data_IF_138501273131
#
_entry.id   IF_138501273131
#
_cell.length_a   1.000
_cell.length_b   1.000
_cell.length_c   1.000
_cell.angle_alpha   90.00
_cell.angle_beta   90.00
_cell.angle_gamma   90.00
#
_symmetry.space_group_name_H-M   'P 1'
#
loop_
_entity.id
_entity.type
_entity.pdbx_description
1 polymer ?
#
# COMPACT_ATOMS: atom_id res chain seq x y z
N UNK A 1 7.07 7.42 -15.37
CA UNK A 1 6.68 9.22 -15.72
C UNK A 1 6.31 9.43 -16.53
N UNK A 2 6.96 9.05 -17.94
CA UNK A 2 6.05 9.27 -19.39
C UNK A 2 5.05 8.99 -19.50
N UNK A 3 4.84 7.15 -18.92
CA UNK A 3 4.05 6.48 -19.19
C UNK A 3 2.40 7.06 -18.57
N UNK A 4 2.69 7.26 -17.62
CA UNK A 4 1.95 7.60 -16.50
C UNK A 4 0.85 9.12 -16.72
N UNK A 5 1.80 10.10 -17.43
CA UNK A 5 1.71 11.45 -18.07
C UNK A 5 0.84 11.12 -19.51
N UNK A 6 1.31 10.37 -20.22
CA UNK A 6 0.27 9.91 -21.75
C UNK A 6 -0.94 9.56 -21.21
N UNK A 7 -0.65 8.64 -20.49
CA UNK A 7 -2.31 7.71 -19.63
C UNK A 7 -3.47 9.00 -18.87
N UNK A 8 -2.88 9.83 -18.09
CA UNK A 8 -3.43 11.02 -17.64
C UNK A 8 -4.03 11.97 -18.70
N UNK A 9 -3.23 12.56 -19.48
CA UNK A 9 -3.62 12.97 -21.24
C UNK A 9 -4.73 12.54 -21.91
N UNK A 10 -4.86 11.38 -21.44
CA UNK A 10 -5.80 10.68 -22.63
C UNK A 10 -7.36 9.94 -21.56
N UNK A 11 -7.10 10.51 -20.02
CA UNK A 11 -8.48 10.12 -19.51
C UNK A 11 -8.91 11.57 -18.81
N UNK A 12 -8.24 12.26 -18.99
CA UNK A 12 -9.18 13.68 -18.64
C UNK A 12 -10.54 13.59 -18.17
N UNK A 13 -10.96 14.00 -17.23
CA UNK A 13 -12.24 13.60 -17.13
C UNK A 13 -13.12 14.28 -17.88
N UNK A 14 -14.29 14.87 -18.37
CA UNK A 14 -14.74 15.51 -19.04
C UNK A 14 -15.61 16.43 -18.11
N UNK A 15 -15.35 17.68 -18.96
CA UNK A 15 -15.57 18.97 -17.97
C UNK A 15 -14.96 19.59 -16.61
N UNK A 16 -13.94 18.93 -16.78
CA UNK A 16 -13.27 19.35 -15.32
C UNK A 16 -11.90 20.05 -15.84
N UNK A 17 -11.17 20.80 -14.92
CA UNK A 17 -9.76 21.43 -15.08
C UNK A 17 -9.07 20.38 -14.54
N UNK A 18 -7.76 19.99 -15.26
CA UNK A 18 -6.86 19.25 -14.52
C UNK A 18 -5.53 20.20 -14.60
N UNK A 19 -4.73 19.83 -13.69
CA UNK A 19 -3.17 20.29 -13.76
C UNK A 19 -2.54 19.10 -13.15
N UNK A 20 -1.52 18.63 -13.61
CA UNK A 20 -0.62 17.58 -13.05
C UNK A 20 0.83 18.24 -13.02
N UNK A 21 1.30 18.03 -11.26
CA UNK A 21 2.26 18.48 -11.05
C UNK A 21 3.52 17.16 -10.89
N UNK A 22 4.39 16.79 -11.28
CA UNK A 22 5.44 16.03 -11.25
C UNK A 22 6.62 16.48 -10.16
N UNK A 23 6.69 15.70 -9.46
CA UNK A 23 7.85 16.28 -8.44
C UNK A 23 9.00 15.14 -8.65
N UNK A 24 10.29 15.22 -8.92
CA UNK A 24 11.23 14.67 -8.65
C UNK A 24 12.19 15.16 -7.71
N UNK A 25 12.59 13.57 -7.02
CA UNK A 25 13.29 13.66 -5.79
C UNK A 25 13.75 12.43 -5.00
N UNK A 26 14.04 12.55 -3.75
CA UNK A 26 14.66 11.11 -3.26
C UNK A 26 13.64 10.90 -1.68
N UNK A 27 12.84 11.73 -1.42
CA UNK A 27 12.36 11.61 -0.18
C UNK A 27 10.91 12.02 -0.47
N UNK A 28 9.72 11.06 -0.63
CA UNK A 28 8.58 10.66 -0.79
C UNK A 28 7.63 11.76 0.04
N UNK A 29 7.67 11.79 1.24
CA UNK A 29 7.41 12.93 1.84
C UNK A 29 7.11 14.87 1.76
N UNK A 30 8.22 15.14 1.72
CA UNK A 30 8.21 16.23 0.75
C UNK A 30 8.51 16.79 -0.11
N UNK A 31 8.67 15.64 -1.40
CA UNK A 31 8.34 15.67 -2.69
C UNK A 31 6.74 15.84 -2.74
N UNK A 32 5.69 14.90 -2.06
CA UNK A 32 4.34 15.32 -2.02
C UNK A 32 3.87 16.48 -1.23
N UNK A 33 4.51 17.27 0.00
CA UNK A 33 4.19 18.47 0.31
C UNK A 33 4.50 19.30 -0.50
N UNK A 34 5.18 19.40 -1.45
CA UNK A 34 6.09 20.30 -2.78
C UNK A 34 4.56 20.08 -3.19
N UNK A 35 3.79 19.38 -3.71
CA UNK A 35 3.27 19.29 -5.12
C UNK A 35 2.01 19.53 -4.23
N UNK A 36 1.56 19.21 -2.49
CA UNK A 36 0.44 20.25 -2.40
C UNK A 36 0.44 21.26 -2.04
N UNK A 37 1.65 22.53 -1.86
CA UNK A 37 1.77 22.87 -1.87
C UNK A 37 1.18 24.18 -3.02
N UNK A 38 1.85 23.58 -3.90
CA UNK A 38 1.53 23.85 -5.77
C UNK A 38 0.39 23.96 -6.57
N UNK A 39 -0.43 22.90 -5.41
CA UNK A 39 -1.69 22.52 -6.33
C UNK A 39 -2.81 23.58 -5.68
N UNK A 40 -3.87 23.61 -6.98
CA UNK A 40 -4.79 24.71 -7.11
C UNK A 40 -5.91 24.18 -6.84
N UNK A 41 -5.99 22.96 -7.39
CA UNK A 41 -7.38 22.41 -7.88
C UNK A 41 -8.38 21.95 -6.69
N UNK A 42 -9.62 21.67 -6.57
CA UNK A 42 -10.57 21.35 -5.48
C UNK A 42 -10.05 20.11 -4.74
N UNK A 43 -9.88 19.08 -5.41
CA UNK A 43 -9.16 17.92 -5.39
C UNK A 43 -7.67 17.31 -5.97
N UNK A 44 -6.89 16.84 -5.02
CA UNK A 44 -5.80 16.38 -5.03
C UNK A 44 -5.20 15.15 -4.91
N UNK A 45 -5.13 14.34 -6.19
CA UNK A 45 -4.54 13.46 -6.35
C UNK A 45 -3.41 12.62 -6.28
N UNK A 46 -3.12 11.93 -5.66
CA UNK A 46 -1.73 11.37 -5.47
C UNK A 46 -1.97 9.89 -6.24
N UNK A 47 -0.73 9.38 -7.17
CA UNK A 47 -0.60 8.71 -8.08
C UNK A 47 0.94 8.69 -7.99
N UNK A 48 1.42 7.17 -8.14
CA UNK A 48 2.48 7.10 -8.34
C UNK A 48 3.32 6.60 -9.88
N UNK A 49 4.35 6.90 -10.06
CA UNK A 49 5.02 7.32 -11.91
C UNK A 49 4.84 5.98 -12.21
N UNK A 50 4.17 4.53 -11.57
CA UNK A 50 4.76 3.59 -12.54
C UNK A 50 3.22 2.28 -12.36
N UNK A 51 2.19 3.49 -12.34
CA UNK A 51 0.77 2.95 -12.64
C UNK A 51 0.20 3.11 -13.33
N UNK A 52 -0.67 2.51 -13.60
CA UNK A 52 -1.65 2.82 -15.06
C UNK A 52 -3.20 2.95 -14.55
N UNK A 53 -3.44 4.38 -14.63
CA UNK A 53 -4.92 4.83 -14.24
C UNK A 53 -5.75 4.15 -15.60
N UNK A 54 -7.08 3.44 -15.19
CA UNK A 54 -7.86 3.01 -16.41
C UNK A 54 -8.84 4.26 -16.71
N UNK A 55 -9.35 4.65 -17.65
CA UNK A 55 -10.73 5.34 -17.49
C UNK A 55 -11.72 5.07 -16.75
N UNK A 56 -12.35 6.41 -16.31
CA UNK A 56 -13.58 6.47 -15.70
C UNK A 56 -12.94 6.39 -13.86
N UNK A 57 -11.80 6.01 -13.70
CA UNK A 57 -11.40 5.47 -12.31
C UNK A 57 -11.07 7.11 -11.68
N UNK A 58 -10.48 8.29 -11.77
CA UNK A 58 -10.70 9.32 -11.58
C UNK A 58 -12.13 9.78 -11.49
N UNK A 59 -13.08 10.20 -12.05
CA UNK A 59 -14.45 10.12 -12.11
C UNK A 59 -14.89 9.56 -11.49
N UNK A 60 -14.64 8.21 -10.75
CA UNK A 60 -15.40 7.63 -9.67
C UNK A 60 -14.92 8.08 -8.61
N UNK A 61 -13.93 8.47 -8.10
CA UNK A 61 -13.46 9.49 -7.00
C UNK A 61 -14.05 10.68 -6.77
N UNK A 62 -14.10 12.07 -7.85
CA UNK A 62 -14.77 12.98 -8.07
C UNK A 62 -16.33 12.55 -7.81
N UNK A 63 -17.11 11.39 -7.90
CA UNK A 63 -18.37 11.29 -8.30
C UNK A 63 -18.26 10.89 -6.60
N UNK A 64 -17.75 10.19 -5.50
CA UNK A 64 -17.81 9.95 -4.41
C UNK A 64 -17.82 10.98 -3.31
N UNK A 65 -16.93 12.31 -4.03
CA UNK A 65 -16.63 13.59 -3.21
C UNK A 65 -18.05 14.00 -3.31
N UNK A 66 -19.04 14.24 -4.56
CA UNK A 66 -20.19 15.11 -4.69
C UNK A 66 -21.26 14.55 -4.10
N UNK A 67 -21.43 12.96 -4.11
CA UNK A 67 -22.61 12.32 -3.47
C UNK A 67 -22.19 12.52 -1.85
N UNK A 68 -21.00 12.54 -1.37
CA UNK A 68 -20.78 12.34 -0.10
C UNK A 68 -19.66 13.39 0.34
N UNK A 69 -19.97 14.78 0.62
CA UNK A 69 -19.45 15.90 0.83
C UNK A 69 -18.60 15.38 2.56
N UNK A 70 -19.24 14.65 3.00
CA UNK A 70 -18.09 14.55 4.53
C UNK A 70 -17.17 13.20 4.45
N UNK A 71 -17.10 12.96 3.30
CA UNK A 71 -15.62 11.88 3.06
C UNK A 71 -14.70 13.06 2.24
N UNK A 72 -13.42 12.85 3.07
CA UNK A 72 -11.92 13.86 2.79
C UNK A 72 -10.98 12.90 2.58
N UNK A 73 -11.34 11.97 2.33
CA UNK A 73 -10.38 10.84 1.60
C UNK A 73 -10.82 9.96 1.05
N UNK A 74 -10.54 9.73 -0.42
CA UNK A 74 -10.85 8.22 -1.10
C UNK A 74 -9.73 7.64 -2.04
N UNK A 75 -9.26 6.15 -1.49
CA UNK A 75 -9.07 5.58 -2.08
C UNK A 75 -9.45 4.22 -2.65
N UNK A 76 -8.80 3.23 -3.57
CA UNK A 76 -9.13 2.20 -3.96
C UNK A 76 -7.68 1.20 -4.13
N UNK A 77 -8.26 -0.13 -4.65
CA UNK A 77 -7.42 -0.94 -4.67
C UNK A 77 -6.80 -1.00 -6.17
N UNK A 78 -5.48 -1.20 -5.87
CA UNK A 78 -3.97 -1.25 -6.67
C UNK A 78 -3.87 -2.61 -7.50
N UNK A 79 -4.43 -3.15 -8.36
CA UNK A 79 -4.52 -4.23 -8.94
C UNK A 79 -3.49 -4.84 -9.83
N UNK A 80 -3.24 -6.53 -10.12
CA UNK A 80 -2.39 -6.57 -10.87
C UNK A 80 -2.90 -6.38 -12.49
N UNK A 81 -2.13 -6.20 -13.12
CA UNK A 81 -2.14 -5.38 -14.84
C UNK A 81 -2.37 -7.25 -15.47
N UNK A 82 -3.66 -7.04 -16.55
CA UNK A 82 -3.85 -8.74 -17.20
C UNK A 82 -2.29 -8.71 -17.56
N UNK A 83 -1.33 -7.63 -18.25
CA UNK A 83 -0.25 -8.20 -18.69
C UNK A 83 1.02 -8.45 -18.08
N UNK A 84 0.64 -8.92 -16.62
CA UNK A 84 1.69 -9.14 -16.16
C UNK A 84 2.02 -10.52 -16.13
N UNK A 85 3.23 -11.14 -16.37
CA UNK A 85 3.37 -12.48 -16.28
C UNK A 85 2.69 -13.51 -15.00
N UNK A 86 3.06 -14.65 -15.05
CA UNK A 86 2.11 -15.82 -14.16
C UNK A 86 3.09 -15.55 -12.91
N UNK A 87 4.48 -15.21 -12.86
CA UNK A 87 5.05 -14.94 -11.17
C UNK A 87 4.96 -13.79 -10.71
N UNK A 88 4.57 -12.44 -11.47
CA UNK A 88 3.61 -11.46 -10.80
C UNK A 88 2.23 -11.67 -10.47
N UNK A 89 1.47 -12.47 -11.19
CA UNK A 89 -0.08 -12.70 -10.84
C UNK A 89 0.42 -13.62 -9.42
N UNK A 90 1.09 -14.29 -9.37
CA UNK A 90 1.48 -14.81 -7.80
C UNK A 90 1.72 -14.29 -6.98
N UNK A 91 2.48 -13.21 -7.45
CA UNK A 91 3.03 -11.82 -6.10
C UNK A 91 1.23 -11.32 -5.91
N UNK A 92 0.70 -11.15 -7.06
CA UNK A 92 -0.49 -10.29 -6.67
C UNK A 92 -1.47 -11.10 -6.09
N UNK A 93 -1.54 -12.32 -6.11
CA UNK A 93 -2.35 -13.18 -4.95
C UNK A 93 -1.99 -13.03 -3.87
N UNK A 94 -0.61 -12.84 -3.47
CA UNK A 94 -0.30 -13.21 -2.08
C UNK A 94 -0.44 -11.54 -1.42
N UNK A 95 -0.30 -10.31 -2.28
CA UNK A 95 -0.80 -9.38 -1.65
C UNK A 95 -2.71 -9.14 -1.26
N UNK A 96 -3.06 -9.90 -2.48
CA UNK A 96 -4.57 -9.97 -2.22
C UNK A 96 -5.38 -10.94 -1.38
N UNK A 97 -4.35 -11.63 -0.90
CA UNK A 97 -4.99 -12.53 0.22
C UNK A 97 -4.91 -12.23 1.71
N UNK A 98 -5.91 -12.74 2.32
CA UNK A 98 -6.40 -12.12 3.71
C UNK A 98 -5.40 -12.62 4.41
N UNK A 99 -5.18 -14.37 4.16
CA UNK A 99 -3.92 -15.25 5.11
C UNK A 99 -3.02 -14.35 5.01
N UNK A 100 -2.31 -13.71 4.19
CA UNK A 100 -1.27 -13.07 4.18
C UNK A 100 -1.07 -11.46 4.16
N UNK A 101 -2.29 -11.07 3.65
CA UNK A 101 -1.77 -9.29 4.38
C UNK A 101 -2.97 -8.64 5.48
N UNK A 102 -3.86 -9.75 5.96
CA UNK A 102 -5.27 -9.48 6.54
C UNK A 102 -6.15 -8.89 6.24
N UNK A 103 -6.16 -7.51 6.96
CA UNK A 103 -7.02 -6.06 6.36
C UNK A 103 -6.75 -5.37 5.49
N UNK A 104 -5.07 -5.36 5.62
CA UNK A 104 -4.69 -4.72 3.83
C UNK A 104 -4.65 -5.46 2.72
N UNK A 105 -5.29 -6.96 2.66
CA UNK A 105 -5.26 -7.47 1.38
C UNK A 105 -6.30 -6.71 0.21
N UNK A 106 -7.00 -5.94 0.98
CA UNK A 106 -8.32 -5.33 0.44
C UNK A 106 -7.65 -3.88 -0.63
N UNK A 107 -6.23 -3.49 -0.48
CA UNK A 107 -5.43 -2.36 -1.11
C UNK A 107 -4.98 -2.96 -2.46
N UNK A 108 -5.41 -4.68 -2.56
CA UNK A 108 -4.83 -5.36 -3.58
C UNK A 108 -6.14 -6.49 -4.49
N UNK A 109 -7.03 -6.02 -4.05
CA UNK A 109 -8.32 -7.18 -4.53
C UNK A 109 -9.52 -6.00 -4.06
N UNK A 110 -10.54 -5.79 -5.38
CA UNK A 110 -11.69 -4.81 -5.48
C UNK A 110 -12.72 -5.85 -4.26
N UNK A 111 -12.95 -4.96 -3.19
CA UNK A 111 -14.35 -5.52 -2.43
C UNK A 111 -15.76 -4.56 -3.11
N UNK A 112 -16.66 -4.93 -2.30
CA UNK A 112 -18.17 -5.08 -2.98
C UNK A 112 -18.38 -3.50 -2.50
N UNK A 113 -18.61 -2.53 -3.38
CA UNK A 113 -19.36 -0.99 -2.86
C UNK A 113 -18.13 -0.42 -1.60
N UNK A 114 -18.99 1.05 -2.20
CA UNK A 114 -18.27 2.19 -1.34
C UNK A 114 -18.40 1.79 0.42
N UNK A 115 -17.37 1.69 1.08
CA UNK A 115 -16.97 1.92 2.47
C UNK A 115 -16.29 2.86 2.97
N UNK A 116 -16.83 3.57 4.51
CA UNK A 116 -15.90 4.40 5.55
C UNK A 116 -14.91 2.98 5.81
N UNK A 117 -13.36 3.21 6.37
CA UNK A 117 -12.18 2.75 6.15
C UNK A 117 -11.61 3.83 7.43
N UNK A 118 -10.08 2.60 7.13
CA UNK A 118 -8.84 3.46 7.86
C UNK A 118 -7.73 3.10 7.47
N UNK A 119 -6.79 3.89 8.29
CA UNK A 119 -5.34 3.85 7.05
C UNK A 119 -5.12 2.06 6.69
N UNK A 120 -5.82 1.72 7.35
CA UNK A 120 -4.96 0.06 6.96
C UNK A 120 -5.82 -0.44 5.42
N UNK A 121 -6.79 -0.16 4.93
CA UNK A 121 -7.26 -0.07 3.71
C UNK A 121 -7.26 0.57 2.86
N UNK A 122 -6.17 1.67 2.47
CA UNK A 122 -5.97 2.54 1.97
C UNK A 122 -4.37 2.61 1.35
N UNK A 123 -3.78 2.66 0.57
CA UNK A 123 -2.36 2.72 -0.18
C UNK A 123 -2.52 4.27 -0.94
N UNK A 124 -0.55 4.50 -1.12
CA UNK A 124 -0.62 5.75 -1.37
C UNK A 124 -0.78 6.23 -2.87
N UNK A 125 -0.20 4.89 -3.73
CA UNK A 125 -0.67 4.74 -5.12
C UNK A 125 -1.64 5.29 -5.81
N UNK A 126 -2.43 5.33 -5.06
CA UNK A 126 -3.95 5.59 -5.58
C UNK A 126 -4.50 6.58 -4.43
N UNK A 127 -4.65 7.93 -4.06
CA UNK A 127 -5.40 8.32 -2.98
C UNK A 127 -6.04 9.80 -3.88
N UNK A 128 -6.90 10.04 -3.18
CA UNK A 128 -7.98 11.47 -3.93
C UNK A 128 -8.16 12.46 -2.78
N UNK A 129 -8.37 13.48 -2.15
CA UNK A 129 -8.17 13.98 -1.35
C UNK A 129 -8.95 15.60 -1.34
N UNK A 130 -10.00 15.88 -0.51
CA UNK A 130 -10.63 17.29 -0.35
C UNK A 130 -8.95 18.35 -0.37
N UNK A 131 -8.94 18.76 -1.13
CA UNK A 131 -7.69 20.14 -1.04
C UNK A 131 -7.41 20.91 0.41
N UNK A 132 -8.39 21.22 1.00
CA UNK A 132 -8.39 22.11 2.19
C UNK A 132 -7.83 21.00 3.22
N UNK A 133 -8.40 19.65 3.15
CA UNK A 133 -7.92 18.67 4.29
C UNK A 133 -6.31 18.41 4.07
N UNK A 134 -5.97 18.14 2.50
CA UNK A 134 -4.77 17.89 2.36
C UNK A 134 -3.34 18.64 2.89
N UNK A 135 -4.07 19.95 2.28
CA UNK A 135 -3.31 21.86 2.70
C UNK A 135 -2.87 21.91 4.10
N UNK A 136 -4.27 21.71 5.19
CA UNK A 136 -4.00 21.59 6.19
C UNK A 136 -3.52 20.59 6.92
N UNK A 137 -3.39 19.37 6.69
CA UNK A 137 -2.40 18.62 7.37
C UNK A 137 -1.53 17.52 6.24
N UNK A 138 -0.45 18.07 6.10
CA UNK A 138 0.88 17.84 5.02
C UNK A 138 1.22 16.34 5.69
N UNK A 139 1.96 15.71 5.36
CA UNK A 139 3.03 14.44 5.37
C UNK A 139 4.31 15.03 6.62
N UNK A 140 4.25 14.07 7.06
CA UNK A 140 5.53 14.23 8.26
C UNK A 140 6.70 13.75 7.58
N UNK A 141 7.46 14.97 7.20
CA UNK A 141 8.92 14.66 6.48
C UNK A 141 9.65 13.67 7.40
N UNK A 142 9.68 13.09 8.68
CA UNK A 142 10.07 12.08 9.84
C UNK A 142 10.10 11.12 9.34
N UNK A 143 8.75 10.35 8.70
CA UNK A 143 8.40 9.74 8.91
C UNK A 143 7.93 8.74 7.50
N UNK A 144 9.27 8.25 7.14
CA UNK A 144 9.45 7.31 5.82
C UNK A 144 10.14 6.11 5.90
N UNK A 145 9.48 4.77 5.50
CA UNK A 145 8.25 4.73 4.86
C UNK A 145 7.31 3.76 5.91
N UNK A 146 6.37 4.64 5.07
CA UNK A 146 4.65 4.30 5.64
C UNK A 146 4.24 6.00 6.05
N UNK A 147 4.98 6.46 5.13
CA UNK A 147 4.14 7.84 5.97
C UNK A 147 2.98 8.44 5.44
N UNK A 148 2.02 7.69 4.79
CA UNK A 148 1.02 7.51 4.02
C UNK A 148 -0.06 7.27 4.90
N UNK A 149 0.41 6.18 5.69
CA UNK A 149 -0.36 5.53 6.78
C UNK A 149 -0.50 6.62 8.47
N UNK A 150 0.70 7.16 8.45
CA UNK A 150 0.56 7.86 9.49
C UNK A 150 -0.13 9.20 9.17
N UNK A 151 -0.59 9.46 7.36
CA UNK A 151 -0.81 11.08 7.37
C UNK A 151 -2.33 10.20 7.58
N UNK A 152 -2.89 9.05 7.19
CA UNK A 152 -4.10 8.87 7.32
C UNK A 152 -4.63 8.05 7.98
N UNK A 153 -3.72 7.89 9.49
CA UNK A 153 -4.17 7.59 10.48
C UNK A 153 -4.50 8.77 11.34
N UNK A 154 -3.16 9.94 11.31
CA UNK A 154 -3.73 10.84 11.92
C UNK A 154 -4.80 11.92 11.60
N UNK A 155 -5.24 11.69 10.31
CA UNK A 155 -6.32 12.43 9.70
C UNK A 155 -7.68 11.52 10.76
N UNK A 156 -7.96 10.09 10.86
CA UNK A 156 -8.57 9.42 10.90
C UNK A 156 -9.03 9.83 12.62
N UNK A 157 -7.58 10.15 13.50
CA UNK A 157 -8.06 10.60 15.25
C UNK A 157 -8.46 11.71 15.15
N UNK A 158 -8.41 12.82 13.97
CA UNK A 158 -9.11 14.15 14.05
C UNK A 158 -10.36 14.65 13.42
N UNK A 159 -11.39 12.50 13.25
CA UNK A 159 -12.57 12.89 12.89
C UNK A 159 -12.62 12.72 11.32
N UNK A 160 -11.63 13.02 10.66
CA UNK A 160 -11.81 12.99 8.92
C UNK A 160 -12.76 11.75 8.58
N UNK A 161 -13.40 11.45 7.39
CA UNK A 161 -13.91 10.28 6.81
C UNK A 161 -12.69 9.76 5.87
N UNK A 162 -12.06 8.49 5.99
CA UNK A 162 -11.67 8.29 4.89
C UNK A 162 -12.38 7.15 4.34
N UNK A 163 -13.09 6.59 3.12
CA UNK A 163 -13.12 6.17 1.88
C UNK A 163 -12.63 5.11 1.23
N UNK A 164 -13.22 3.80 1.06
CA UNK A 164 -12.23 2.72 -0.11
C UNK A 164 -13.77 3.08 -1.39
N UNK A 165 -13.17 3.16 -2.47
CA UNK A 165 -14.10 3.08 -3.75
C UNK A 165 -13.48 2.03 -4.59
N UNK A 166 -14.67 0.70 -4.80
CA UNK A 166 -13.38 -0.53 -5.55
C UNK A 166 -13.22 0.07 -6.92
N UNK A 167 -13.87 1.12 -7.44
CA UNK A 167 -14.59 1.56 -9.00
C UNK A 167 -12.86 3.04 -9.04
N UNK A 168 -12.16 3.27 -7.96
CA UNK A 168 -11.17 3.99 -7.81
C UNK A 168 -10.06 3.40 -7.85
N UNK A 169 -10.05 2.52 -9.11
CA UNK A 169 -8.66 1.89 -9.04
C UNK A 169 -7.60 1.72 -10.09
N UNK A 170 -6.64 1.60 -9.61
CA UNK A 170 -4.80 1.48 -10.61
C UNK A 170 -4.86 0.14 -11.01
N UNK A 171 -3.68 0.10 -11.74
CA UNK A 171 -2.97 -1.84 -12.43
C UNK A 171 -1.84 -0.58 -11.70
N UNK A 172 -0.58 -1.62 -10.75
CA UNK A 172 0.49 -1.51 -10.37
C UNK A 172 1.03 -2.78 -10.76
N UNK A 173 2.52 -2.58 -11.98
CA UNK A 173 2.89 -3.90 -12.17
C UNK A 173 3.72 -4.43 -10.98
N UNK A 174 3.55 -5.50 -10.38
CA UNK A 174 4.10 -6.62 -9.63
C UNK A 174 5.76 -6.74 -9.59
N UNK A 175 6.47 -6.57 -8.40
CA UNK A 175 8.26 -6.97 -9.10
C UNK A 175 8.24 -8.33 -9.98
N UNK A 176 9.33 -8.29 -10.62
CA UNK A 176 9.40 -8.70 -11.95
C UNK A 176 10.19 -10.45 -11.60
N UNK A 177 10.59 -10.56 -10.42
CA UNK A 177 11.40 -11.73 -9.76
C UNK A 177 10.95 -11.52 -8.03
N UNK A 178 11.24 -13.17 -7.97
CA UNK A 178 11.47 -13.55 -5.89
C UNK A 178 12.32 -12.39 -5.39
N UNK A 179 13.64 -12.41 -5.81
CA UNK A 179 14.16 -11.26 -4.84
C UNK A 179 14.14 -10.00 -4.53
N UNK A 180 13.51 -9.10 -5.97
CA UNK A 180 12.53 -7.91 -5.85
C UNK A 180 11.81 -8.28 -4.96
N UNK A 181 10.67 -9.42 -5.17
CA UNK A 181 9.68 -9.48 -4.42
C UNK A 181 9.37 -9.33 -2.95
N UNK A 182 10.45 -10.23 -2.83
CA UNK A 182 11.26 -10.79 -1.09
C UNK A 182 11.83 -9.09 -0.47
N UNK A 183 12.67 -8.63 -1.43
CA UNK A 183 12.99 -7.02 -0.74
C UNK A 183 12.27 -6.24 -0.29
N UNK A 184 11.02 -6.03 -1.39
CA UNK A 184 9.85 -5.39 -1.14
C UNK A 184 9.56 -5.71 -0.01
N UNK A 185 8.87 -7.00 0.52
CA UNK A 185 8.09 -7.45 1.76
C UNK A 185 9.03 -7.34 2.67
N UNK A 186 10.59 -7.53 2.61
CA UNK A 186 11.41 -7.24 3.53
C UNK A 186 11.87 -5.82 4.38
N UNK A 187 11.31 -4.63 3.07
CA UNK A 187 11.40 -3.59 3.43
C UNK A 187 10.37 -2.83 4.34
N UNK A 188 8.83 -3.60 3.92
CA UNK A 188 7.42 -3.55 4.26
C UNK A 188 7.51 -3.58 6.06
N UNK A 189 8.16 -4.92 6.32
CA UNK A 189 8.31 -5.49 7.60
C UNK A 189 9.34 -4.02 8.63
N UNK A 190 10.16 -3.90 7.86
CA UNK A 190 11.19 -3.04 8.48
C UNK A 190 10.73 -1.71 8.47
N UNK A 191 10.42 -1.22 7.45
CA UNK A 191 9.01 0.18 7.72
C UNK A 191 8.36 0.65 8.90
N UNK A 192 7.46 -0.75 9.05
CA UNK A 192 6.42 -1.06 10.02
C UNK A 192 7.09 -0.53 11.78
N UNK A 193 8.47 -1.10 11.84
CA UNK A 193 9.26 -1.26 12.91
C UNK A 193 9.24 0.04 12.90
N UNK A 194 10.02 0.86 12.17
CA UNK A 194 10.78 2.28 11.83
C UNK A 194 9.51 3.18 12.64
N UNK A 195 8.03 2.87 11.56
CA UNK A 195 6.99 3.90 12.20
C UNK A 195 6.80 3.37 13.47
N UNK A 196 6.26 2.14 14.04
CA UNK A 196 5.74 1.69 15.29
C UNK A 196 7.12 2.44 16.54
N UNK A 197 8.01 2.38 16.12
CA UNK A 197 9.16 3.15 16.78
C UNK A 197 9.05 4.96 17.09
N UNK A 198 8.84 5.29 15.69
CA UNK A 198 9.03 7.09 15.49
C UNK A 198 7.57 6.87 16.36
N UNK A 199 6.19 6.61 16.23
CA UNK A 199 4.69 6.73 16.11
C UNK A 199 4.41 5.87 17.39
N UNK A 200 4.25 5.76 18.76
CA UNK A 200 4.03 4.57 19.63
C UNK A 200 2.60 4.42 19.59
N UNK A 201 1.59 5.88 19.74
CA UNK A 201 0.44 5.91 19.32
C UNK A 201 -0.10 4.98 18.05
N UNK A 202 0.09 4.85 17.10
CA UNK A 202 0.23 4.14 15.46
C UNK A 202 0.30 2.95 15.73
N UNK A 203 1.02 2.34 17.15
CA UNK A 203 1.33 0.63 17.07
C UNK A 203 0.29 -0.20 16.98
N UNK A 204 0.44 -1.43 16.61
CA UNK A 204 -0.65 -2.37 16.27
C UNK A 204 0.13 -3.64 16.41
N UNK A 205 -0.11 -4.13 17.25
CA UNK A 205 0.81 -5.06 17.74
C UNK A 205 0.38 -6.61 16.40
N UNK A 206 -1.09 -6.06 15.78
CA UNK A 206 -1.30 -7.73 14.93
C UNK A 206 -0.38 -7.15 13.84
N UNK A 207 0.27 -6.41 13.14
CA UNK A 207 1.71 -6.20 12.48
C UNK A 207 2.82 -7.68 12.78
N UNK A 208 2.60 -7.79 13.90
CA UNK A 208 3.81 -8.66 14.62
C UNK A 208 3.50 -10.03 14.49
N UNK A 209 2.35 -10.31 14.48
CA UNK A 209 1.95 -11.84 14.13
C UNK A 209 2.75 -12.29 13.59
N UNK A 210 3.32 -12.32 12.56
CA UNK A 210 4.51 -12.91 11.41
C UNK A 210 5.58 -13.36 12.56
N UNK A 211 6.12 -12.15 13.49
CA UNK A 211 7.66 -12.46 14.37
C UNK A 211 7.21 -13.55 15.33
N UNK A 212 5.90 -13.49 15.61
CA UNK A 212 5.76 -14.89 16.53
C UNK A 212 5.49 -16.13 16.18
N UNK A 213 5.15 -16.08 14.66
CA UNK A 213 4.89 -17.34 13.63
C UNK A 213 6.61 -18.03 14.08
N UNK A 214 7.29 -16.84 13.66
CA UNK A 214 9.05 -17.15 13.40
C UNK A 214 9.48 -17.69 15.10
N UNK A 215 8.89 -17.01 15.98
CA UNK A 215 9.63 -17.33 17.35
C UNK A 215 9.46 -18.73 17.91
N UNK A 216 7.39 -18.84 17.07
CA UNK A 216 7.41 -20.64 17.00
C UNK A 216 7.89 -21.54 16.59
N UNK A 217 8.34 -20.97 15.20
CA UNK A 217 9.41 -22.50 14.60
C UNK A 217 10.72 -22.12 14.93
N UNK A 218 10.92 -21.15 15.56
CA UNK A 218 12.29 -21.49 16.34
C UNK A 218 12.43 -22.61 17.58
N UNK A 219 11.06 -22.00 18.39
CA UNK A 219 10.95 -22.62 19.81
C UNK A 219 10.68 -24.65 19.42
N UNK A 220 10.30 -24.82 18.11
CA UNK A 220 10.39 -26.47 17.23
C UNK A 220 11.92 -27.20 17.48
N UNK A 221 12.74 -26.32 17.58
CA UNK A 221 13.74 -27.36 17.73
C UNK A 221 14.39 -27.73 19.47
N UNK A 222 13.60 -26.91 20.31
CA UNK A 222 13.94 -27.34 21.70
C UNK A 222 12.46 -28.42 22.14
N UNK A 223 11.06 -27.63 21.87
CA UNK A 223 10.10 -28.67 22.36
C UNK A 223 9.48 -29.72 20.73
N UNK A 224 9.20 -31.11 21.45
CA UNK A 224 9.48 -32.04 20.05
C UNK A 224 8.20 -32.79 20.38
N UNK A 225 7.44 -32.11 21.33
CA UNK A 225 6.39 -33.19 21.86
C UNK A 225 5.23 -32.76 20.66
N UNK A 226 4.17 -33.70 20.61
CA UNK A 226 3.82 -33.92 19.01
C UNK A 226 2.60 -33.03 19.17
N UNK A 227 1.84 -32.71 20.16
CA UNK A 227 0.66 -31.61 20.35
C UNK A 227 1.46 -30.42 20.01
N UNK A 228 2.89 -29.94 20.29
CA UNK A 228 3.34 -28.64 19.81
C UNK A 228 3.42 -28.60 18.35
N UNK A 229 3.08 -29.70 17.58
CA UNK A 229 2.90 -29.43 16.13
C UNK A 229 1.91 -29.19 15.73
N UNK A 230 0.50 -29.46 16.51
CA UNK A 230 -0.84 -28.94 15.89
C UNK A 230 -0.54 -27.29 15.16
N UNK A 231 -0.24 -26.22 16.09
CA UNK A 231 -0.41 -24.58 14.95
C UNK A 231 0.06 -25.19 14.07
N UNK A 232 1.89 -25.65 14.11
CA UNK A 232 2.20 -25.76 12.41
C UNK A 232 0.84 -26.11 11.41
N UNK A 233 0.48 -27.34 11.74
CA UNK A 233 -0.46 -28.28 11.05
C UNK A 233 -1.43 -27.43 10.62
N UNK A 234 -1.95 -26.65 11.67
CA UNK A 234 -3.57 -25.85 11.52
C UNK A 234 -2.88 -24.48 10.56
N UNK A 235 -1.58 -24.14 10.53
CA UNK A 235 -0.93 -23.25 9.82
C UNK A 235 -0.91 -23.38 8.37
N UNK A 236 -0.23 -24.57 7.90
CA UNK A 236 -0.17 -24.84 6.92
C UNK A 236 -1.46 -25.43 6.41
N UNK A 237 -2.87 -25.85 7.14
CA UNK A 237 -3.91 -26.25 6.41
C UNK A 237 -4.66 -25.07 5.90
N UNK A 238 -4.48 -24.04 6.68
CA UNK A 238 -5.10 -22.39 6.27
C UNK A 238 -4.08 -21.79 5.20
N UNK A 239 -2.88 -22.32 5.00
CA UNK A 239 -1.92 -22.25 3.80
C UNK A 239 -2.36 -22.34 2.64
N UNK A 240 -2.68 -24.03 2.56
CA UNK A 240 -3.20 -24.84 1.58
C UNK A 240 -5.35 -24.36 1.13
N UNK A 241 -5.77 -24.02 1.95
CA UNK A 241 -6.97 -23.40 2.08
C UNK A 241 -7.09 -21.78 1.22
N UNK A 242 -6.27 -21.36 1.47
CA UNK A 242 -5.82 -20.14 1.35
C UNK A 242 -5.24 -19.62 -0.36
N UNK A 243 -4.41 -21.08 -0.49
CA UNK A 243 -3.82 -20.98 -1.64
C UNK A 243 -4.78 -21.48 -2.57
N UNK A 244 -6.38 -22.52 -2.35
CA UNK A 244 -6.99 -23.04 -3.62
C UNK A 244 -7.63 -21.84 -3.60
N UNK A 245 -7.93 -20.94 -2.58
CA UNK A 245 -8.98 -19.63 -2.75
C UNK A 245 -8.64 -18.88 -3.69
N UNK A 246 -7.11 -18.57 -3.49
CA UNK A 246 -6.67 -17.46 -4.49
C UNK A 246 -6.80 -18.06 -5.60
N UNK A 247 -6.61 -19.61 -5.84
CA UNK A 247 -6.52 -20.36 -7.08
C UNK A 247 -8.42 -19.84 -7.86
N UNK A 248 -9.08 -20.01 -6.88
CA UNK A 248 -10.57 -20.18 -7.01
C UNK A 248 -10.94 -19.02 -7.77
N UNK A 249 -10.44 -17.79 -7.13
CA UNK A 249 -10.33 -16.55 -6.98
C UNK A 249 -10.09 -15.96 -8.60
N UNK A 250 -9.37 -16.16 -8.70
CA UNK A 250 -7.94 -15.90 -9.49
C UNK A 250 -8.82 -16.56 -11.24
N UNK A 251 -9.29 -17.79 -10.77
CA UNK A 251 -9.48 -18.73 -12.01
C UNK A 251 -8.16 -19.23 -12.31
N UNK A 252 -7.29 -19.71 -11.63
CA UNK A 252 -6.15 -19.74 -12.27
C UNK A 252 -5.26 -21.08 -10.74
N UNK A 253 -5.63 -22.05 -11.70
CA UNK A 253 -5.45 -23.99 -11.19
C UNK A 253 -4.70 -23.93 -10.99
N UNK A 254 -3.23 -23.35 -11.70
CA UNK A 254 -1.85 -23.69 -11.31
C UNK A 254 -1.00 -23.03 -10.57
N UNK A 255 -1.56 -22.13 -10.07
CA UNK A 255 -1.19 -21.37 -9.02
C UNK A 255 -0.93 -21.87 -7.77
N UNK A 256 -1.61 -22.78 -7.00
CA UNK A 256 -1.55 -23.21 -5.67
C UNK A 256 0.00 -23.93 -5.57
N UNK A 257 0.98 -24.28 -6.60
CA UNK A 257 2.03 -25.06 -6.76
C UNK A 257 3.11 -23.58 -6.37
N UNK A 258 2.86 -22.61 -6.51
CA UNK A 258 3.54 -21.35 -6.51
C UNK A 258 2.66 -20.84 -4.76
N UNK A 259 1.92 -20.42 -4.66
CA UNK A 259 1.18 -19.90 -3.71
C UNK A 259 1.17 -20.41 -2.11
N UNK A 260 1.32 -21.71 -2.22
CA UNK A 260 1.48 -22.35 -0.97
C UNK A 260 2.82 -22.38 -0.12
N UNK A 261 3.68 -21.97 -1.37
CA UNK A 261 5.55 -21.66 -0.64
C UNK A 261 5.42 -20.65 -0.60
N UNK A 262 5.13 -19.45 -1.52
CA UNK A 262 5.15 -18.03 -1.65
C UNK A 262 4.60 -17.57 -0.07
N UNK A 263 3.22 -17.64 0.19
CA UNK A 263 2.84 -16.96 1.48
C UNK A 263 3.48 -17.26 2.72
N UNK A 264 3.98 -18.38 2.89
CA UNK A 264 4.74 -19.01 3.85
C UNK A 264 6.13 -18.02 4.20
N UNK A 265 6.76 -18.08 3.11
CA UNK A 265 8.28 -17.06 2.60
C UNK A 265 7.57 -15.65 2.94
N UNK A 266 6.63 -15.13 2.38
CA UNK A 266 5.89 -13.31 2.81
C UNK A 266 6.00 -13.42 3.83
N UNK A 267 5.21 -13.96 4.66
CA UNK A 267 5.18 -14.12 6.06
C UNK A 267 6.75 -14.18 6.72
N UNK A 268 7.83 -15.11 6.21
CA UNK A 268 9.07 -15.40 7.20
C UNK A 268 9.54 -13.70 6.71
N UNK A 269 9.98 -13.35 5.21
CA UNK A 269 10.55 -12.12 5.06
C UNK A 269 10.02 -11.18 5.58
N UNK A 270 8.85 -10.88 5.83
CA UNK A 270 8.23 -9.75 6.58
C UNK A 270 8.84 -9.56 8.33
N UNK A 271 8.84 -10.85 8.67
CA UNK A 271 9.11 -10.83 10.27
C UNK A 271 10.49 -10.77 10.02
N UNK A 272 11.73 -11.10 9.66
CA UNK A 272 13.01 -10.62 9.23
C UNK A 272 13.39 -9.07 8.94
N UNK A 273 12.21 -8.53 8.14
CA UNK A 273 11.98 -6.92 7.82
C UNK A 273 12.12 -6.42 9.22
N UNK A 274 10.88 -6.86 9.90
CA UNK A 274 10.47 -6.21 11.53
C UNK A 274 11.43 -6.50 12.56
N UNK A 275 12.25 -7.52 12.44
CA UNK A 275 13.80 -7.35 13.40
C UNK A 275 14.48 -6.44 13.05
N UNK A 276 15.02 -6.42 11.47
CA UNK A 276 15.72 -5.35 11.01
C UNK A 276 15.27 -3.75 11.30
N UNK A 277 14.51 -3.60 11.22
CA UNK A 277 13.72 -2.80 11.82
C UNK A 277 14.46 -1.60 12.92
N UNK A 278 14.19 -2.82 14.01
CA UNK A 278 15.21 -2.37 15.15
C UNK A 278 16.06 -2.18 15.27
N UNK A 279 16.97 -2.30 14.42
CA UNK A 279 19.02 -1.87 14.06
C UNK A 279 17.79 0.23 14.09
N UNK A 280 17.22 0.47 13.60
CA UNK A 280 17.24 1.58 13.91
C UNK A 280 17.25 2.85 14.70
N UNK A 281 17.06 1.97 16.06
CA UNK A 281 17.47 2.61 17.25
C UNK A 281 18.78 2.73 17.86
N UNK A 282 19.81 2.51 16.94
CA UNK A 282 21.24 2.71 17.10
C UNK A 282 21.72 3.35 15.79
N UNK A 283 20.61 3.55 15.00
CA UNK A 283 21.28 4.73 13.74
C UNK A 283 20.84 6.25 14.32
N UNK A 284 21.92 7.20 13.69
CA UNK A 284 21.83 8.55 13.87
C UNK A 284 20.21 8.89 13.49
N UNK A 285 20.23 10.02 13.32
CA UNK A 285 18.90 10.48 12.32
C UNK A 285 19.65 11.17 11.05
N UNK A 286 18.86 10.53 9.96
CA UNK A 286 19.60 11.04 8.94
C UNK A 286 18.33 12.19 8.39
N UNK A 287 19.75 13.77 8.38
CA UNK A 287 19.32 14.59 7.71
C UNK A 287 18.85 14.30 6.50
N UNK A 288 17.75 15.54 6.71
CA UNK A 288 16.28 15.53 5.54
C UNK A 288 16.97 15.96 4.42
N UNK A 289 16.67 15.60 3.07
CA UNK A 289 17.05 16.48 1.81
C UNK A 289 16.54 18.02 1.81
N UNK A 290 17.02 19.17 1.29
CA UNK A 290 16.91 20.31 1.46
C UNK A 290 15.90 20.47 0.19
N UNK A 291 14.97 21.66 0.37
CA UNK A 291 13.91 21.84 -1.29
C UNK A 291 14.82 22.11 -2.25
N UNK A 292 15.53 22.45 -2.47
CA UNK A 292 16.24 22.60 -3.81
C UNK A 292 16.81 21.59 -4.36
N UNK A 293 16.61 20.21 -3.54
CA UNK A 293 17.33 19.36 -4.06
C UNK A 293 15.65 18.65 -5.09
N UNK A 294 14.52 19.18 -5.01
CA UNK A 294 13.31 18.60 -6.03
C UNK A 294 13.01 19.45 -6.95
N UNK A 295 12.90 18.95 -7.95
CA UNK A 295 12.33 19.32 -9.15
C UNK A 295 10.69 19.42 -9.52
N UNK A 296 10.29 20.42 -9.06
CA UNK A 296 8.92 20.52 -9.86
C UNK A 296 8.77 21.07 -11.09
N UNK A 297 7.58 20.19 -11.99
CA UNK A 297 7.32 20.12 -13.51
C UNK A 297 6.01 20.45 -13.48
N UNK A 298 5.28 21.70 -13.80
CA UNK A 298 4.07 21.60 -14.16
C UNK A 298 3.88 21.01 -15.48
N UNK A 299 2.87 20.17 -15.74
CA UNK A 299 2.67 20.36 -17.03
C UNK A 299 1.24 20.26 -17.75
N UNK A 300 1.21 21.40 -18.17
CA UNK A 300 -0.24 21.90 -19.02
C UNK A 300 -1.09 20.66 -20.55
N UNK A 301 -2.14 20.47 -19.63
CA UNK A 301 -3.14 19.81 -20.67
C UNK A 301 -3.81 20.68 -21.53
N UNK A 302 -3.49 20.63 -22.65
CA UNK A 302 -4.05 21.30 -23.96
C UNK A 302 -5.32 20.18 -24.60
#
# INVERSE_FOLDING_TARGET
VDTVLKNLQKIKPAGTDMEILVIKGTWPPLQRNMGIREATGDYIFLFDDDIIIPPGSIEKALETFQNNPDIHVVGGPNLTPPENDYLQHCFGYAHASPFVGLETAVRYHPTYGLKKVTEKHLISCNLAFQAKTLKENHFDPNVFPNEENELMARLTKKGFLLAYNPEFFVYHHRRKNLPAFFKQIFNWGRGRTIHSIKKPDHFDAFFFAPLIFVLYLISLIWYRESWYLYPLYAYLLTDLAASLEAAYTHKNWSSPGVTFWLFPMTHLTYAFGLLAGFSTLWESEKKLPEEKEFLLIKVELF
#
